data_IF_511407396954
#
_entry.id   IF_511407396954
#
_cell.length_a   1.000
_cell.length_b   1.000
_cell.length_c   1.000
_cell.angle_alpha   90.00
_cell.angle_beta   90.00
_cell.angle_gamma   90.00
#
_symmetry.space_group_name_H-M   'P 1'
#
loop_
_entity.id
_entity.type
_entity.pdbx_description
1 polymer ?
#
# COMPACT_ATOMS: atom_id res chain seq x y z
N UNK A 1 -114.04 2.54 -52.81
CA UNK A 1 -113.89 3.83 -51.84
C UNK A 1 -112.57 3.42 -51.00
N UNK A 2 -111.51 3.32 -51.02
CA UNK A 2 -110.94 4.37 -51.05
C UNK A 2 -110.63 4.45 -49.36
N UNK A 3 -108.89 5.17 -49.08
CA UNK A 3 -107.91 5.32 -50.01
C UNK A 3 -106.75 4.75 -48.80
N UNK A 4 -105.44 4.41 -49.37
CA UNK A 4 -104.36 4.45 -48.91
C UNK A 4 -103.90 5.72 -48.05
N UNK A 5 -103.26 5.83 -46.83
CA UNK A 5 -102.61 7.28 -46.28
C UNK A 5 -101.80 6.92 -45.58
N UNK A 6 -100.35 6.79 -46.04
CA UNK A 6 -99.15 6.72 -45.79
C UNK A 6 -98.82 7.45 -44.30
N UNK A 7 -98.09 6.84 -43.26
CA UNK A 7 -97.34 7.36 -42.19
C UNK A 7 -96.17 7.77 -42.34
N UNK A 8 -95.94 8.87 -42.60
CA UNK A 8 -93.89 9.08 -43.22
C UNK A 8 -93.90 10.01 -42.47
N UNK A 9 -92.89 9.90 -40.90
CA UNK A 9 -92.02 11.24 -40.44
C UNK A 9 -91.00 10.30 -39.58
N UNK A 10 -90.17 10.52 -40.24
CA UNK A 10 -88.57 11.08 -40.00
C UNK A 10 -87.67 9.82 -39.12
N UNK A 11 -87.27 9.07 -39.44
CA UNK A 11 -85.97 8.57 -38.98
C UNK A 11 -85.09 9.92 -38.09
N UNK A 12 -84.91 9.93 -36.93
CA UNK A 12 -83.69 10.75 -36.34
C UNK A 12 -82.59 10.48 -36.21
N UNK A 13 -81.75 10.67 -37.19
CA UNK A 13 -80.41 10.35 -37.31
C UNK A 13 -79.55 10.24 -36.33
N UNK A 14 -78.65 9.44 -35.70
CA UNK A 14 -78.19 9.52 -34.46
C UNK A 14 -76.86 9.85 -34.75
N UNK A 15 -76.72 11.19 -35.13
CA UNK A 15 -75.50 12.21 -34.95
C UNK A 15 -74.40 11.43 -34.31
N UNK A 16 -72.83 10.84 -33.94
CA UNK A 16 -71.87 10.39 -33.22
C UNK A 16 -71.48 11.82 -33.16
N UNK A 17 -71.74 12.54 -32.16
CA UNK A 17 -71.19 13.45 -31.14
C UNK A 17 -69.88 13.26 -31.15
N UNK A 18 -68.68 12.74 -31.81
CA UNK A 18 -67.28 13.05 -31.95
C UNK A 18 -66.86 13.99 -30.73
N UNK A 19 -66.54 13.65 -29.67
CA UNK A 19 -66.14 14.22 -28.62
C UNK A 19 -64.81 14.52 -28.33
N UNK A 20 -64.02 15.19 -29.37
CA UNK A 20 -62.88 15.50 -28.87
C UNK A 20 -62.26 16.29 -28.38
N UNK A 21 -62.29 15.95 -26.77
CA UNK A 21 -61.61 16.94 -25.66
C UNK A 21 -61.58 15.61 -24.42
N UNK A 22 -60.23 15.92 -24.93
CA UNK A 22 -59.67 15.45 -23.40
C UNK A 22 -59.94 15.45 -22.37
N UNK A 23 -60.59 14.85 -21.19
CA UNK A 23 -61.38 15.15 -20.28
C UNK A 23 -60.30 15.85 -19.64
N UNK A 24 -60.99 16.71 -18.79
CA UNK A 24 -60.19 17.63 -17.91
C UNK A 24 -59.14 16.66 -16.80
N UNK A 25 -60.00 15.77 -16.33
CA UNK A 25 -59.33 14.69 -15.13
C UNK A 25 -57.97 14.23 -16.20
N UNK A 26 -57.91 13.89 -17.36
CA UNK A 26 -56.67 13.13 -18.31
C UNK A 26 -55.90 14.30 -17.71
N UNK A 27 -56.51 15.43 -18.25
CA UNK A 27 -54.85 16.04 -18.25
C UNK A 27 -54.57 16.56 -16.45
N UNK A 28 -55.26 16.63 -15.80
CA UNK A 28 -54.71 16.40 -14.20
C UNK A 28 -53.83 15.46 -14.34
N UNK A 29 -54.24 13.86 -14.74
CA UNK A 29 -53.20 13.08 -14.24
C UNK A 29 -52.31 13.10 -15.07
N UNK A 30 -52.24 13.61 -16.28
CA UNK A 30 -50.89 13.83 -16.93
C UNK A 30 -49.99 14.58 -16.04
N UNK A 31 -50.50 15.83 -15.72
CA UNK A 31 -49.64 17.00 -14.82
C UNK A 31 -49.15 16.27 -13.72
N UNK A 32 -49.89 15.74 -13.33
CA UNK A 32 -49.82 14.78 -11.59
C UNK A 32 -48.96 14.28 -11.83
N UNK A 33 -49.05 13.25 -12.81
CA UNK A 33 -47.54 11.85 -13.29
C UNK A 33 -46.56 12.47 -13.60
N UNK A 34 -46.22 13.97 -14.64
CA UNK A 34 -45.26 14.33 -14.76
C UNK A 34 -44.80 15.08 -13.59
N UNK A 35 -45.26 15.81 -12.35
CA UNK A 35 -44.94 16.48 -11.26
C UNK A 35 -44.08 15.23 -10.35
N UNK A 36 -44.66 14.40 -10.30
CA UNK A 36 -44.34 12.94 -9.41
C UNK A 36 -42.97 12.19 -9.87
N UNK A 37 -43.20 12.55 -11.60
CA UNK A 37 -41.89 11.70 -12.10
C UNK A 37 -40.32 12.99 -11.96
N UNK A 38 -40.54 14.13 -12.06
CA UNK A 38 -39.65 15.25 -11.76
C UNK A 38 -39.32 15.19 -10.26
N UNK A 39 -40.50 15.02 -9.15
CA UNK A 39 -40.16 15.10 -7.91
C UNK A 39 -39.23 14.19 -7.47
N UNK A 40 -39.84 13.04 -7.81
CA UNK A 40 -38.48 11.44 -7.73
C UNK A 40 -37.42 11.40 -8.43
N UNK A 41 -37.49 12.29 -9.62
CA UNK A 41 -36.05 12.73 -10.80
C UNK A 41 -35.12 13.95 -9.33
N UNK A 42 -35.69 14.78 -9.19
CA UNK A 42 -34.73 15.39 -8.28
C UNK A 42 -34.69 15.01 -6.97
N UNK A 43 -35.67 14.10 -6.25
CA UNK A 43 -35.08 13.71 -4.95
C UNK A 43 -34.21 13.12 -4.87
N UNK A 44 -33.93 11.79 -5.96
CA UNK A 44 -32.68 10.78 -6.33
C UNK A 44 -31.35 11.61 -6.72
N UNK A 45 -31.56 12.68 -7.80
CA UNK A 45 -30.44 13.66 -7.92
C UNK A 45 -29.76 14.69 -6.52
N UNK A 46 -30.60 15.05 -5.48
CA UNK A 46 -30.34 15.63 -4.37
C UNK A 46 -29.82 14.49 -2.94
N UNK A 47 -30.46 13.20 -3.45
CA UNK A 47 -29.79 12.48 -2.39
C UNK A 47 -28.33 11.66 -3.01
N UNK A 48 -28.26 12.14 -4.52
CA UNK A 48 -27.20 11.57 -4.89
C UNK A 48 -25.86 12.05 -4.98
N UNK A 49 -26.22 13.59 -4.53
CA UNK A 49 -25.20 15.02 -4.56
C UNK A 49 -24.49 14.75 -3.43
N UNK A 50 -25.64 14.89 -2.25
CA UNK A 50 -25.57 14.87 -0.58
C UNK A 50 -24.66 13.70 -0.56
N UNK A 51 -24.68 12.35 -0.87
CA UNK A 51 -23.62 10.85 -0.68
C UNK A 51 -22.71 11.40 -1.22
N UNK A 52 -22.13 11.85 -2.56
CA UNK A 52 -20.89 12.21 -2.94
C UNK A 52 -20.18 13.59 -2.09
N UNK A 53 -20.72 14.10 -1.89
CA UNK A 53 -20.18 15.87 -0.65
C UNK A 53 -20.15 15.26 0.36
N UNK A 54 -20.44 14.10 0.85
CA UNK A 54 -19.97 13.49 2.35
C UNK A 54 -18.89 12.60 2.06
N UNK A 55 -19.14 11.23 1.02
CA UNK A 55 -18.04 10.97 0.73
C UNK A 55 -16.88 11.40 0.16
N UNK A 56 -16.76 13.07 -0.51
CA UNK A 56 -15.66 13.62 -0.60
C UNK A 56 -15.21 13.96 0.54
N UNK A 57 -15.88 14.54 1.72
CA UNK A 57 -15.15 14.88 2.94
C UNK A 57 -14.82 14.54 3.22
N UNK A 58 -15.23 12.96 3.77
CA UNK A 58 -14.65 11.83 4.52
C UNK A 58 -13.26 10.94 4.07
N UNK A 59 -13.22 11.21 2.60
CA UNK A 59 -12.10 10.59 1.74
C UNK A 59 -11.16 11.81 1.87
N UNK A 60 -11.43 13.24 1.86
CA UNK A 60 -10.03 14.18 2.08
C UNK A 60 -9.98 13.62 3.65
N UNK A 61 -10.70 13.98 4.88
CA UNK A 61 -10.39 14.04 5.95
C UNK A 61 -9.46 12.73 6.40
N UNK A 62 -9.46 11.66 5.50
CA UNK A 62 -8.77 10.56 6.00
C UNK A 62 -7.13 10.37 4.93
N UNK A 63 -7.14 11.40 3.92
CA UNK A 63 -6.15 11.87 3.17
C UNK A 63 -5.20 12.81 3.99
N UNK A 64 -5.43 13.84 4.76
CA UNK A 64 -4.99 14.54 5.68
C UNK A 64 -4.33 13.89 6.71
N UNK A 65 -4.88 12.67 7.51
CA UNK A 65 -4.28 12.03 8.30
C UNK A 65 -2.95 11.27 7.53
N UNK A 66 -2.96 11.21 6.09
CA UNK A 66 -1.23 10.18 5.84
C UNK A 66 -0.77 11.68 5.76
N UNK A 67 0.54 11.20 6.57
CA UNK A 67 1.57 12.78 7.02
C UNK A 67 2.61 12.44 5.83
N UNK A 68 3.22 10.92 5.02
CA UNK A 68 4.40 11.21 4.46
C UNK A 68 3.72 11.39 2.78
N UNK A 69 4.29 12.20 1.89
CA UNK A 69 3.67 12.58 0.50
C UNK A 69 3.54 11.18 -0.11
N UNK A 70 4.57 10.86 -0.34
CA UNK A 70 4.49 9.03 -0.88
C UNK A 70 3.59 8.23 -0.66
N UNK A 71 3.03 8.28 0.60
CA UNK A 71 2.11 7.12 0.98
C UNK A 71 0.57 7.88 0.35
N UNK A 72 0.63 9.00 0.62
CA UNK A 72 -0.60 10.20 0.21
C UNK A 72 -1.16 9.28 -0.98
N UNK A 73 -0.10 10.12 -2.10
CA UNK A 73 -0.28 9.77 -3.48
C UNK A 73 -0.83 8.22 -3.76
N UNK A 74 -0.25 7.01 -3.35
CA UNK A 74 -0.49 6.07 -3.05
C UNK A 74 -1.62 5.70 -2.32
N UNK A 75 -2.13 6.09 -1.59
CA UNK A 75 -3.45 5.36 -0.97
C UNK A 75 -4.82 6.74 -2.14
N UNK A 76 -3.91 7.37 -2.61
CA UNK A 76 -5.40 8.61 -3.13
C UNK A 76 -5.64 7.90 -4.95
N UNK A 77 -4.13 7.21 -5.10
CA UNK A 77 -4.76 6.13 -6.71
C UNK A 77 -5.11 4.82 -6.35
N UNK A 78 -5.02 4.16 -4.38
CA UNK A 78 -5.58 3.06 -4.40
C UNK A 78 -7.00 3.21 -4.09
N UNK A 79 -7.42 4.68 -3.99
CA UNK A 79 -9.07 5.14 -3.59
C UNK A 79 -9.61 5.33 -5.06
N UNK A 80 -9.02 5.85 -5.59
CA UNK A 80 -9.53 6.07 -7.27
C UNK A 80 -10.11 4.80 -7.65
N UNK A 81 -8.81 3.69 -7.89
CA UNK A 81 -9.34 2.33 -8.22
C UNK A 81 -10.13 1.93 -7.32
N UNK A 82 -10.70 1.88 -6.19
CA UNK A 82 -11.71 1.49 -5.60
C UNK A 82 -12.89 1.81 -5.96
N UNK A 83 -12.82 3.46 -6.74
CA UNK A 83 -14.13 4.02 -7.12
C UNK A 83 -14.33 3.36 -8.54
N UNK A 84 -13.40 2.55 -9.48
CA UNK A 84 -13.80 2.01 -10.64
C UNK A 84 -13.98 0.84 -10.59
N UNK A 85 -13.67 -0.12 -9.69
CA UNK A 85 -14.22 -1.30 -9.00
C UNK A 85 -15.58 -1.22 -8.70
N UNK A 86 -16.07 -0.52 -7.77
CA UNK A 86 -17.31 -0.01 -7.26
C UNK A 86 -18.68 0.13 -8.93
N UNK A 87 -18.36 0.94 -9.56
CA UNK A 87 -18.59 1.17 -10.73
C UNK A 87 -18.76 -0.44 -11.56
N UNK A 88 -17.52 -1.26 -11.57
CA UNK A 88 -17.86 -2.09 -12.37
C UNK A 88 -18.73 -3.42 -11.74
N UNK A 89 -18.25 -3.52 -10.27
CA UNK A 89 -19.08 -4.01 -9.62
C UNK A 89 -20.63 -4.03 -9.59
N UNK A 90 -21.06 -3.06 -9.32
CA UNK A 90 -22.56 -2.24 -9.94
C UNK A 90 -23.23 -3.06 -11.68
N UNK A 91 -22.41 -2.74 -12.57
CA UNK A 91 -22.38 -3.08 -13.71
C UNK A 91 -22.51 -4.50 -14.04
N UNK A 92 -21.76 -5.18 -13.36
CA UNK A 92 -21.36 -7.25 -13.13
C UNK A 92 -22.56 -7.65 -12.57
N UNK A 93 -22.94 -6.79 -11.42
CA UNK A 93 -24.58 -7.38 -10.50
C UNK A 93 -25.19 -7.00 -11.55
N UNK A 94 -25.56 -5.87 -12.18
CA UNK A 94 -26.72 -6.15 -13.27
C UNK A 94 -26.95 -7.11 -14.30
N UNK A 95 -25.74 -7.31 -14.86
CA UNK A 95 -25.52 -8.33 -15.96
C UNK A 95 -25.52 -9.91 -15.62
N UNK A 96 -25.20 -9.96 -13.92
CA UNK A 96 -25.65 -11.34 -13.55
C UNK A 96 -24.13 -12.23 -13.25
N UNK A 97 -23.35 -11.22 -14.04
CA UNK A 97 -21.94 -12.20 -14.03
C UNK A 97 -21.43 -12.33 -13.36
N UNK A 98 -21.47 -13.47 -12.66
CA UNK A 98 -20.38 -14.25 -11.05
C UNK A 98 -18.83 -14.14 -11.23
N UNK A 99 -18.48 -14.13 -12.67
CA UNK A 99 -17.28 -14.67 -12.28
C UNK A 99 -16.34 -13.29 -12.29
N UNK A 100 -17.01 -12.13 -12.81
CA UNK A 100 -16.53 -10.84 -13.20
C UNK A 100 -16.73 -10.23 -11.60
N UNK A 101 -18.05 -10.57 -10.81
CA UNK A 101 -18.19 -10.26 -9.44
C UNK A 101 -17.17 -11.59 -8.38
N UNK A 102 -16.53 -12.03 -8.56
CA UNK A 102 -15.67 -12.68 -8.07
C UNK A 102 -14.46 -12.20 -8.00
N UNK A 103 -13.61 -12.30 -9.52
CA UNK A 103 -12.81 -11.40 -9.99
C UNK A 103 -12.42 -9.81 -8.94
N UNK A 104 -13.67 -8.38 -8.79
CA UNK A 104 -13.79 -7.51 -8.63
C UNK A 104 -13.30 -7.47 -7.09
N UNK A 105 -14.48 -8.49 -6.53
CA UNK A 105 -14.07 -8.93 -4.80
C UNK A 105 -13.00 -9.27 -4.58
N UNK A 106 -12.12 -10.52 -4.97
CA UNK A 106 -10.46 -10.36 -4.90
C UNK A 106 -9.99 -9.39 -5.35
N UNK A 107 -10.06 -8.46 -6.00
CA UNK A 107 -9.17 -6.83 -6.18
C UNK A 107 -9.40 -5.73 -5.18
N UNK A 108 -11.26 -5.72 -4.99
CA UNK A 108 -11.13 -4.74 -3.35
C UNK A 108 -10.38 -5.44 -2.45
N UNK A 109 -10.57 -6.60 -2.38
CA UNK A 109 -9.39 -7.24 -0.62
C UNK A 109 -8.13 -6.54 -0.82
N UNK A 110 -7.60 -6.77 -1.83
CA UNK A 110 -6.20 -6.50 -2.01
C UNK A 110 -6.14 -4.97 -2.01
N UNK A 111 -7.00 -4.67 -2.65
CA UNK A 111 -6.59 -2.40 -2.27
C UNK A 111 -6.81 -2.19 -0.86
N UNK A 112 -8.12 -2.69 -0.34
CA UNK A 112 -8.01 -2.50 1.41
C UNK A 112 -7.21 -2.78 1.68
N UNK A 113 -6.75 -4.18 1.86
CA UNK A 113 -5.54 -4.65 2.66
C UNK A 113 -4.70 -3.26 2.37
N UNK A 114 -3.69 -3.14 1.07
CA UNK A 114 -2.60 -2.13 0.77
C UNK A 114 -3.11 -1.10 1.39
N UNK A 115 -4.30 -0.44 1.11
CA UNK A 115 -5.28 0.92 1.93
C UNK A 115 -4.75 1.11 3.49
N UNK A 116 -4.85 -0.41 4.30
CA UNK A 116 -4.76 -0.97 5.63
C UNK A 116 -2.67 -0.56 6.14
N UNK A 117 -2.46 -1.21 5.02
CA UNK A 117 -0.70 -1.51 5.20
C UNK A 117 -0.45 0.46 5.18
N UNK A 118 -0.69 0.89 3.99
CA UNK A 118 -0.54 2.30 4.20
C UNK A 118 -0.48 2.50 5.53
N UNK A 119 -1.60 2.74 6.12
CA UNK A 119 -1.90 3.36 7.26
C UNK A 119 -0.93 2.92 8.77
N UNK A 120 -0.64 2.05 8.39
CA UNK A 120 -0.06 1.17 9.35
C UNK A 120 1.58 1.65 9.55
N UNK A 121 2.10 1.91 7.68
CA UNK A 121 3.32 2.55 7.45
C UNK A 121 3.21 4.22 7.88
N UNK A 122 2.45 4.66 8.09
CA UNK A 122 2.14 6.01 7.68
C UNK A 122 2.14 6.16 8.94
N UNK A 123 1.70 5.54 10.08
CA UNK A 123 1.46 5.93 11.61
C UNK A 123 2.27 5.55 12.57
N UNK A 124 2.85 4.43 11.95
CA UNK A 124 3.95 4.04 12.64
C UNK A 124 5.48 4.51 12.73
N UNK A 125 6.26 4.70 13.95
CA UNK A 125 7.94 5.14 13.78
C UNK A 125 8.97 4.46 12.67
N UNK A 126 8.39 3.19 12.87
CA UNK A 126 9.18 2.19 12.24
C UNK A 126 8.65 2.10 10.48
N UNK A 127 7.84 2.65 10.35
CA UNK A 127 7.16 2.41 8.91
C UNK A 127 6.47 1.61 8.14
N UNK A 128 7.13 1.39 7.24
CA UNK A 128 7.35 -0.05 6.27
C UNK A 128 8.30 -1.19 6.73
N UNK A 129 9.00 -0.82 7.98
CA UNK A 129 9.06 -2.37 8.32
C UNK A 129 8.02 -2.80 9.92
N UNK A 130 7.37 -1.85 9.89
CA UNK A 130 6.87 -2.17 10.75
C UNK A 130 5.16 -3.33 9.59
N UNK A 131 4.93 -2.98 8.69
CA UNK A 131 4.02 -3.69 7.98
C UNK A 131 4.47 -4.81 7.45
N UNK A 132 5.82 -5.01 7.38
CA UNK A 132 6.67 -6.60 6.94
C UNK A 132 6.28 -7.21 8.31
N UNK A 133 6.63 -6.77 9.54
CA UNK A 133 6.57 -7.57 10.91
C UNK A 133 4.99 -7.98 11.13
N UNK A 134 3.52 -6.95 10.72
CA UNK A 134 2.64 -7.57 10.74
C UNK A 134 1.93 -8.33 9.67
N UNK A 135 2.67 -8.16 8.78
CA UNK A 135 2.51 -9.49 7.46
C UNK A 135 3.15 -10.68 7.67
N UNK A 136 4.36 -10.87 8.74
CA UNK A 136 5.09 -11.96 8.85
C UNK A 136 4.30 -12.80 9.97
N UNK A 137 3.58 -12.35 10.84
CA UNK A 137 3.32 -12.86 11.90
C UNK A 137 1.75 -12.92 11.70
N UNK A 138 1.81 -14.41 11.53
CA UNK A 138 -0.10 -15.37 11.68
C UNK A 138 -0.07 -15.09 13.34
N UNK A 139 -0.06 -14.95 13.98
CA UNK A 139 -0.07 -14.81 15.69
C UNK A 139 -2.07 -14.65 15.53
N UNK A 140 -2.49 -15.45 15.74
CA UNK A 140 -3.93 -16.01 16.23
C UNK A 140 -5.17 -15.49 16.00
N UNK A 141 -6.12 -16.31 14.94
CA UNK A 141 -7.59 -15.24 14.27
C UNK A 141 -8.27 -14.52 15.53
N UNK A 142 -7.85 -13.88 16.39
CA UNK A 142 -8.69 -13.92 17.69
C UNK A 142 -8.13 -12.43 18.12
N UNK A 143 -6.40 -11.93 17.72
CA UNK A 143 -6.48 -10.59 18.41
C UNK A 143 -6.42 -9.36 17.91
N UNK A 144 -7.48 -8.32 18.04
CA UNK A 144 -7.78 -7.04 18.35
C UNK A 144 -6.36 -6.54 17.51
N UNK A 145 -6.79 -6.35 16.41
CA UNK A 145 -5.97 -5.87 15.40
C UNK A 145 -4.85 -4.65 15.85
N UNK A 146 -5.29 -3.69 16.96
CA UNK A 146 -4.34 -2.83 17.22
C UNK A 146 -3.49 -3.20 18.18
N UNK A 147 -3.44 -4.47 18.86
CA UNK A 147 -2.64 -5.41 19.36
C UNK A 147 -1.70 -5.85 18.60
N UNK A 148 -1.98 -6.20 17.27
CA UNK A 148 -1.08 -6.81 16.33
C UNK A 148 -0.25 -5.68 15.71
N UNK A 149 -0.83 -4.66 15.44
CA UNK A 149 0.08 -3.37 14.87
C UNK A 149 1.18 -2.95 15.99
N UNK A 150 0.70 -2.79 17.44
CA UNK A 150 1.71 -2.29 18.41
C UNK A 150 2.98 -3.69 18.67
N UNK A 151 2.08 -4.76 18.52
CA UNK A 151 3.18 -5.85 18.51
C UNK A 151 4.27 -5.99 17.82
N UNK A 152 4.05 -5.72 16.22
CA UNK A 152 5.00 -5.45 14.79
C UNK A 152 5.75 -4.49 14.99
N UNK A 153 5.21 -3.50 15.54
CA UNK A 153 6.30 -1.80 15.60
C UNK A 153 7.25 -2.10 16.74
N UNK A 154 6.74 -2.66 17.87
CA UNK A 154 7.51 -2.64 18.61
C UNK A 154 9.12 -4.08 17.75
N UNK A 155 8.44 -5.18 17.37
CA UNK A 155 9.69 -6.22 16.96
C UNK A 155 10.51 -5.35 15.29
N UNK A 156 10.02 -4.36 15.28
CA UNK A 156 10.27 -3.43 13.13
C UNK A 156 11.25 -2.16 14.73
N UNK A 157 10.74 -1.74 15.31
CA UNK A 157 12.01 -1.02 16.24
C UNK A 157 13.02 -1.61 17.07
N UNK A 158 12.91 -3.08 17.68
CA UNK A 158 13.67 -3.87 18.18
C UNK A 158 14.85 -4.13 17.43
N UNK A 159 14.47 -4.60 16.01
CA UNK A 159 15.22 -4.91 15.02
C UNK A 159 15.91 -3.15 14.41
N UNK A 160 15.59 -2.46 14.26
CA UNK A 160 16.26 -1.10 14.12
C UNK A 160 17.04 -0.79 14.71
N UNK A 161 17.09 -0.75 15.92
CA UNK A 161 17.85 -0.14 17.33
C UNK A 161 18.93 -1.57 17.33
N UNK A 162 19.09 -2.56 16.99
CA UNK A 162 20.02 -3.74 16.61
C UNK A 162 21.15 -3.55 15.35
N UNK A 163 20.19 -3.48 14.26
CA UNK A 163 20.79 -2.81 13.17
C UNK A 163 22.20 -1.55 13.91
N UNK A 164 21.62 -0.92 14.29
CA UNK A 164 22.44 0.11 14.33
C UNK A 164 23.70 0.21 15.42
N UNK A 165 23.37 -0.79 16.73
CA UNK A 165 24.40 -1.16 17.38
C UNK A 165 25.12 -2.01 17.02
N UNK A 166 25.17 -2.80 16.24
CA UNK A 166 26.01 -3.84 15.28
C UNK A 166 26.71 -3.33 14.22
N UNK A 167 28.06 -2.69 14.15
CA UNK A 167 28.96 -2.33 13.26
C UNK A 167 29.94 -2.32 14.07
N UNK A 168 30.44 -3.54 13.17
CA UNK A 168 31.57 -4.62 13.34
C UNK A 168 32.92 -3.92 12.83
N UNK A 169 32.57 -2.78 11.89
CA UNK A 169 33.82 -2.23 11.29
C UNK A 169 33.09 -0.92 11.21
N UNK A 170 33.02 0.46 11.75
CA UNK A 170 33.12 1.45 11.30
C UNK A 170 33.92 1.67 9.93
N UNK A 171 33.34 1.90 8.82
CA UNK A 171 33.95 2.87 7.96
C UNK A 171 34.82 4.18 8.24
N UNK A 172 35.78 4.11 8.40
CA UNK A 172 36.41 5.25 8.46
C UNK A 172 36.29 5.88 7.63
N UNK A 173 35.54 7.58 8.11
CA UNK A 173 34.98 8.01 6.77
C UNK A 173 36.62 8.73 6.23
N UNK A 174 37.30 8.59 5.58
CA UNK A 174 38.26 9.06 4.87
C UNK A 174 38.45 10.59 5.02
N UNK A 175 39.44 10.71 5.98
CA UNK A 175 39.40 12.69 6.37
C UNK A 175 39.33 13.10 4.91
N UNK A 176 38.78 14.59 4.19
CA UNK A 176 39.04 15.33 3.21
C UNK A 176 40.49 15.67 3.34
N UNK A 177 41.39 14.82 2.11
CA UNK A 177 42.57 15.09 1.69
C UNK A 177 42.64 16.42 1.48
N UNK A 178 43.26 17.27 2.75
CA UNK A 178 44.10 18.02 2.32
C UNK A 178 45.12 18.70 1.04
N UNK A 179 44.77 19.83 0.51
CA UNK A 179 45.45 20.19 -0.39
C UNK A 179 46.88 20.10 0.20
N UNK A 180 47.68 19.20 -0.64
CA UNK A 180 49.31 19.55 -0.56
C UNK A 180 49.77 19.32 -2.08
N UNK A 181 49.95 19.94 -2.70
CA UNK A 181 50.64 19.96 -3.98
C UNK A 181 51.68 19.12 -4.05
N UNK A 182 51.89 18.55 -5.05
CA UNK A 182 53.24 18.34 -5.90
C UNK A 182 52.69 17.79 -7.56
N UNK A 183 53.76 18.66 -7.99
CA UNK A 183 53.20 18.65 -9.50
C UNK A 183 54.57 17.24 -9.88
N UNK A 184 53.49 16.22 -10.79
CA UNK A 184 53.99 15.66 -11.64
C UNK A 184 52.82 15.12 -13.10
N UNK A 185 53.30 16.07 -13.91
CA UNK A 185 52.41 15.55 -15.26
C UNK A 185 53.23 14.63 -15.69
N UNK A 186 52.65 13.48 -16.32
CA UNK A 186 52.73 12.63 -16.78
C UNK A 186 51.67 11.98 -18.19
N UNK A 187 51.40 12.67 -19.10
CA UNK A 187 50.79 12.02 -20.28
C UNK A 187 49.54 10.55 -20.23
N UNK A 188 48.17 11.00 -20.73
CA UNK A 188 47.68 9.84 -21.27
C UNK A 188 47.52 10.30 -22.90
N UNK A 189 47.57 9.18 -23.81
CA UNK A 189 46.13 9.01 -24.66
C UNK A 189 45.98 7.34 -24.59
N UNK A 190 45.08 6.64 -24.52
CA UNK A 190 43.95 7.08 -24.90
C UNK A 190 43.75 5.67 -25.64
N UNK A 191 41.84 5.56 -25.75
CA UNK A 191 40.97 4.43 -26.10
C UNK A 191 40.49 3.22 -25.29
N UNK A 192 39.29 3.46 -25.01
CA UNK A 192 38.27 2.48 -25.38
C UNK A 192 38.97 1.05 -24.38
N UNK A 193 38.03 0.74 -23.49
CA UNK A 193 37.52 -0.85 -22.42
C UNK A 193 36.60 -0.24 -21.70
N UNK A 194 35.39 -0.40 -22.08
CA UNK A 194 34.06 -0.57 -21.59
C UNK A 194 34.61 -1.95 -20.69
N UNK A 195 34.49 -2.11 -18.98
CA UNK A 195 34.59 -2.91 -18.30
C UNK A 195 33.36 -3.17 -17.98
N UNK A 196 32.43 -4.31 -18.11
CA UNK A 196 31.29 -4.86 -17.25
C UNK A 196 31.66 -5.41 -15.66
N UNK A 197 30.85 -5.04 -14.97
CA UNK A 197 30.60 -5.53 -14.10
C UNK A 197 30.97 -6.74 -13.21
N UNK A 198 31.62 -6.98 -12.01
CA UNK A 198 31.90 -8.41 -11.76
C UNK A 198 30.40 -8.94 -11.39
N UNK A 199 30.12 -9.61 -11.88
CA UNK A 199 28.79 -10.61 -11.76
C UNK A 199 28.79 -11.39 -10.33
N UNK A 200 28.24 -10.94 -9.19
CA UNK A 200 28.50 -12.14 -8.01
C UNK A 200 27.94 -13.06 -8.42
N UNK A 201 29.15 -14.28 -8.26
CA UNK A 201 29.08 -15.49 -8.34
C UNK A 201 28.75 -16.21 -6.83
N UNK A 202 27.07 -17.20 -6.89
CA UNK A 202 26.81 -16.90 -5.48
C UNK A 202 27.71 -18.50 -5.46
N UNK A 203 28.66 -18.54 -3.90
CA UNK A 203 29.30 -19.53 -3.53
C UNK A 203 28.17 -20.69 -2.83
N UNK A 204 28.35 -21.44 -3.23
CA UNK A 204 27.24 -22.52 -2.59
C UNK A 204 27.77 -22.80 -1.29
N UNK A 205 26.94 -22.16 -0.59
CA UNK A 205 27.41 -22.59 1.28
C UNK A 205 26.53 -23.85 1.81
N UNK A 206 27.45 -24.99 1.65
CA UNK A 206 26.82 -26.69 2.26
C UNK A 206 26.79 -26.68 3.62
N UNK A 207 25.77 -27.75 3.83
CA UNK A 207 24.58 -27.45 4.92
C UNK A 207 25.55 -27.87 6.53
N UNK A 208 25.40 -27.31 7.21
CA UNK A 208 25.91 -27.16 8.42
C UNK A 208 25.14 -28.81 9.09
N UNK A 209 26.48 -29.69 9.05
CA UNK A 209 26.27 -30.74 10.24
C UNK A 209 27.12 -30.62 11.22
N UNK A 210 26.83 -30.35 12.48
CA UNK A 210 26.55 -30.52 14.06
C UNK A 210 27.16 -31.90 14.14
N UNK A 211 28.79 -31.87 14.75
CA UNK A 211 29.26 -33.07 15.91
C UNK A 211 29.74 -34.15 15.64
N UNK A 212 31.33 -34.42 15.35
CA UNK A 212 31.53 -34.90 16.34
C UNK A 212 33.30 -34.70 15.84
N UNK A 213 33.91 -34.99 16.40
CA UNK A 213 35.53 -34.92 16.82
C UNK A 213 36.56 -33.91 16.79
N UNK A 214 37.69 -34.09 18.06
CA UNK A 214 38.38 -33.18 18.49
C UNK A 214 39.62 -32.72 17.33
N UNK A 215 39.62 -31.39 17.02
CA UNK A 215 40.42 -30.86 16.40
C UNK A 215 40.20 -29.15 16.09
N UNK A 216 40.97 -28.41 17.37
CA UNK A 216 40.67 -27.33 17.74
C UNK A 216 41.63 -26.68 16.60
N UNK A 217 41.15 -25.46 15.85
CA UNK A 217 42.35 -25.00 15.13
C UNK A 217 43.35 -24.39 15.52
N UNK A 218 44.13 -24.09 15.20
CA UNK A 218 45.87 -24.20 15.50
C UNK A 218 45.15 -22.14 16.27
N UNK A 219 45.05 -21.77 17.25
CA UNK A 219 45.47 -20.19 17.99
C UNK A 219 45.88 -19.74 17.04
N UNK A 220 45.47 -18.58 16.28
CA UNK A 220 46.11 -17.44 15.51
C UNK A 220 47.35 -16.99 16.57
N UNK A 221 48.80 -17.05 15.86
CA UNK A 221 49.72 -16.14 16.42
C UNK A 221 49.38 -14.59 16.38
N UNK A 222 50.00 -13.83 16.72
CA UNK A 222 50.05 -12.92 17.06
C UNK A 222 50.89 -11.89 15.73
N UNK A 223 50.11 -11.16 15.09
CA UNK A 223 50.98 -10.87 14.07
C UNK A 223 51.94 -9.29 14.54
N UNK A 224 52.63 -8.90 13.57
CA UNK A 224 53.38 -7.86 13.95
C UNK A 224 52.81 -6.64 13.78
N UNK A 225 51.70 -6.36 13.73
CA UNK A 225 50.67 -5.14 13.55
C UNK A 225 49.30 -5.19 14.71
N UNK A 226 49.28 -6.31 14.94
CA UNK A 226 48.34 -6.47 16.06
C UNK A 226 48.80 -6.24 17.24
N UNK A 227 47.62 -4.93 17.75
CA UNK A 227 48.22 -4.50 19.39
C UNK A 227 47.66 -5.00 20.21
N UNK A 228 48.53 -5.11 21.41
CA UNK A 228 48.11 -5.16 23.30
C UNK A 228 47.39 -4.64 23.70
N UNK A 229 46.05 -5.02 24.31
CA UNK A 229 45.01 -4.10 24.72
C UNK A 229 45.58 -4.17 26.11
N UNK A 230 46.58 -4.12 26.72
CA UNK A 230 47.27 -3.92 28.05
C UNK A 230 48.48 -2.72 28.01
N UNK A 231 49.23 -2.70 26.83
CA UNK A 231 49.98 -1.85 26.79
C UNK A 231 50.25 -0.91 25.61
N UNK A 232 49.31 -1.30 25.12
CA UNK A 232 49.23 -0.65 23.58
C UNK A 232 50.40 -0.87 22.41
N UNK A 233 50.97 -1.54 23.01
CA UNK A 233 52.39 -2.18 21.96
C UNK A 233 52.29 -2.87 20.90
N UNK A 234 52.54 -2.82 19.48
CA UNK A 234 52.90 -4.33 18.81
C UNK A 234 53.36 -5.57 19.08
N UNK A 235 52.69 -6.71 18.62
CA UNK A 235 53.47 -7.64 18.24
C UNK A 235 53.00 -8.66 19.43
N UNK A 236 52.07 -8.60 19.99
CA UNK A 236 52.24 -9.57 21.57
C UNK A 236 50.17 -9.38 21.89
N UNK A 237 49.54 -10.08 22.14
CA UNK A 237 48.18 -10.26 23.07
C UNK A 237 48.76 -10.12 24.42
N UNK A 238 47.38 -9.16 24.89
CA UNK A 238 47.13 -9.35 26.29
C UNK A 238 47.81 -10.42 27.05
N UNK A 239 47.60 -11.47 27.03
CA UNK A 239 48.10 -12.43 27.49
C UNK A 239 49.53 -12.83 27.64
N UNK A 240 50.39 -12.39 26.83
CA UNK A 240 51.80 -12.62 26.82
C UNK A 240 52.39 -11.30 26.57
N UNK A 241 51.66 -9.93 27.70
CA UNK A 241 52.22 -8.85 27.77
C UNK A 241 53.41 -8.96 28.72
N UNK A 242 54.63 -8.50 28.69
CA UNK A 242 55.31 -8.33 29.32
C UNK A 242 55.60 -7.61 30.03
N UNK A 243 54.63 -5.99 30.29
CA UNK A 243 54.14 -5.19 30.97
C UNK A 243 53.14 -5.87 32.23
N UNK A 244 52.40 -6.90 31.84
CA UNK A 244 51.00 -7.85 32.49
C UNK A 244 51.80 -8.36 33.87
N UNK A 245 53.06 -8.53 34.14
CA UNK A 245 53.65 -9.60 35.08
C UNK A 245 53.78 -8.61 36.25
N UNK A 246 53.03 -8.10 37.10
CA UNK A 246 53.67 -7.37 38.48
C UNK A 246 52.21 -7.79 39.03
N UNK A 247 51.74 -8.28 39.68
CA UNK A 247 51.29 -9.18 40.86
C UNK A 247 51.17 -10.49 41.08
N UNK A 248 51.91 -10.83 41.05
CA UNK A 248 52.74 -12.22 42.62
C UNK A 248 53.61 -12.10 42.91
N UNK A 249 54.21 -11.73 43.76
CA UNK A 249 55.73 -12.26 45.01
C UNK A 249 55.18 -12.03 46.38
N UNK A 250 54.79 -13.41 46.93
CA UNK A 250 54.47 -13.70 48.42
C UNK A 250 54.47 -12.02 49.14
#
# INVERSE_FOLDING_TARGET
MGDSSDELTLETEKIPKESTGLEVSDIVKLFTGVIQSQFKTFSGQLKAEQSESISRKLKENSLHKIKSEGNRVQYEFNAELLEGLEKLESRAFDLKDSESLNIISELNKKLKTRQKHIRIADSSPAGWKTVNEYQSNEIADNSDDEKKIRSAENRALRHQKQTKRFQPYGTQRAPPTAAAGSAAQLAIPGANSFQPFPVYQPQQQQPFLYGQGRNKPPRRQPQPYDVCFNCFSTGHWKSNCPKGKTTQSQ
#
